data_IF_161919177978
#
_entry.id   IF_161919177978
#
_cell.length_a   1.000
_cell.length_b   1.000
_cell.length_c   1.000
_cell.angle_alpha   90.00
_cell.angle_beta   90.00
_cell.angle_gamma   90.00
#
_symmetry.space_group_name_H-M   'P 1'
#
loop_
_entity.id
_entity.type
_entity.pdbx_description
1 polymer ?
#
# COMPACT_ATOMS: atom_id res chain seq x y z
N UNK A 1 17.09 -0.64 3.72
CA UNK A 1 16.50 0.47 2.25
C UNK A 1 16.18 -0.64 1.74
N UNK A 2 15.05 -0.12 0.89
CA UNK A 2 14.49 -0.80 0.44
C UNK A 2 15.71 -0.96 -1.27
N UNK A 3 15.65 -2.16 -1.94
CA UNK A 3 17.18 -1.75 -2.95
C UNK A 3 16.60 -0.93 -4.34
N UNK A 4 14.91 -0.66 -4.64
CA UNK A 4 14.42 0.00 -5.61
C UNK A 4 14.78 1.27 -5.47
N UNK A 5 14.27 1.80 -3.97
CA UNK A 5 14.36 3.06 -3.28
C UNK A 5 16.35 3.64 -3.30
N UNK A 6 16.61 2.72 -2.96
CA UNK A 6 18.26 2.82 -3.16
C UNK A 6 18.59 3.17 -4.81
N UNK A 7 18.60 2.51 -5.50
CA UNK A 7 18.56 2.54 -6.73
C UNK A 7 18.15 4.12 -7.70
N UNK A 8 16.52 4.33 -7.04
CA UNK A 8 16.34 5.62 -7.31
C UNK A 8 16.99 6.71 -7.16
N UNK A 9 17.42 6.66 -5.95
CA UNK A 9 18.47 7.94 -5.19
C UNK A 9 20.01 7.96 -5.83
N UNK A 10 20.35 6.67 -6.10
CA UNK A 10 21.37 6.85 -6.97
C UNK A 10 20.96 7.39 -8.47
N UNK A 11 20.25 6.87 -9.46
CA UNK A 11 20.12 7.35 -10.57
C UNK A 11 19.82 8.78 -10.82
N UNK A 12 19.12 9.12 -9.75
CA UNK A 12 18.66 10.75 -9.50
C UNK A 12 19.91 11.64 -9.38
N UNK A 13 20.97 10.84 -8.47
CA UNK A 13 22.20 11.63 -8.23
C UNK A 13 22.95 11.84 -9.48
N UNK A 14 23.55 10.67 -9.87
CA UNK A 14 23.81 10.52 -11.43
C UNK A 14 23.54 11.49 -12.65
N UNK A 15 22.13 12.17 -12.13
CA UNK A 15 21.38 13.03 -13.22
C UNK A 15 20.23 12.43 -14.60
N UNK A 16 19.98 10.80 -14.13
CA UNK A 16 18.78 10.48 -14.52
C UNK A 16 17.31 10.81 -14.02
N UNK A 17 17.38 12.09 -13.79
CA UNK A 17 16.23 12.98 -13.02
C UNK A 17 14.61 12.72 -14.09
N UNK A 18 13.77 12.38 -13.40
CA UNK A 18 12.60 12.59 -13.97
C UNK A 18 11.84 11.47 -13.30
N UNK A 19 12.20 10.27 -13.21
CA UNK A 19 11.39 8.86 -13.26
C UNK A 19 10.70 9.16 -11.40
N UNK A 20 9.05 8.37 -11.71
CA UNK A 20 8.15 8.13 -10.48
C UNK A 20 8.96 7.70 -8.88
N UNK A 21 8.57 7.88 -8.08
CA UNK A 21 9.37 7.31 -6.71
C UNK A 21 8.88 6.30 -6.22
N UNK A 22 8.96 4.89 -6.65
CA UNK A 22 9.34 3.79 -6.60
C UNK A 22 7.73 2.88 -5.54
N UNK A 23 7.72 4.09 -4.33
CA UNK A 23 6.74 3.45 -3.67
C UNK A 23 5.62 5.06 -3.25
N UNK A 24 6.02 5.89 -4.23
CA UNK A 24 4.90 7.13 -3.88
C UNK A 24 4.14 7.35 -5.46
N UNK A 25 5.14 6.69 -6.28
CA UNK A 25 5.03 7.22 -7.96
C UNK A 25 4.88 9.00 -8.24
N UNK A 26 3.92 9.51 -9.12
CA UNK A 26 4.20 10.67 -9.53
C UNK A 26 3.90 11.84 -8.35
N UNK A 27 3.43 11.05 -6.80
CA UNK A 27 3.07 11.92 -5.55
C UNK A 27 4.48 12.22 -4.88
N UNK A 28 5.42 12.29 -5.41
CA UNK A 28 6.81 12.72 -4.71
C UNK A 28 7.55 12.97 -6.27
N UNK A 29 8.28 14.16 -6.16
CA UNK A 29 8.93 14.43 -7.08
C UNK A 29 10.32 14.58 -6.35
N UNK A 30 11.36 14.61 -6.43
CA UNK A 30 12.67 14.74 -6.41
C UNK A 30 13.54 15.39 -7.64
N UNK A 31 14.80 16.26 -7.41
CA UNK A 31 15.74 16.50 -8.48
C UNK A 31 17.09 17.52 -7.69
N UNK A 32 18.25 17.35 -8.32
CA UNK A 32 18.87 17.70 -7.95
C UNK A 32 19.32 19.02 -8.90
N UNK A 33 19.43 20.44 -8.14
CA UNK A 33 19.19 21.76 -8.97
C UNK A 33 20.58 22.41 -8.09
N UNK A 34 21.96 21.71 -8.87
CA UNK A 34 23.37 22.37 -8.55
C UNK A 34 23.37 21.71 -7.45
N UNK A 35 23.79 22.28 -6.37
CA UNK A 35 24.34 21.79 -4.85
C UNK A 35 23.50 21.31 -4.31
N UNK A 36 21.83 21.19 -4.47
CA UNK A 36 20.74 21.35 -3.70
C UNK A 36 19.79 20.18 -4.14
N UNK A 37 19.63 18.63 -3.45
CA UNK A 37 18.38 17.85 -3.51
C UNK A 37 17.18 18.91 -3.08
N UNK A 38 16.17 19.08 -4.06
CA UNK A 38 15.02 19.48 -3.93
C UNK A 38 14.18 18.60 -4.08
N UNK A 39 13.00 18.22 -2.75
CA UNK A 39 12.03 16.42 -2.60
C UNK A 39 10.88 17.70 -2.43
N UNK A 40 9.77 17.05 -3.47
CA UNK A 40 8.51 18.25 -3.30
C UNK A 40 7.51 16.70 -3.33
N UNK A 41 6.16 17.48 -2.92
CA UNK A 41 5.00 16.22 -3.46
C UNK A 41 4.05 15.82 -1.95
N UNK A 42 3.46 14.90 -1.92
CA UNK A 42 3.03 15.21 -0.48
C UNK A 42 2.60 13.43 -0.37
N UNK A 43 3.19 13.00 1.38
CA UNK A 43 3.09 12.28 1.64
C UNK A 43 1.40 11.73 2.62
N UNK A 44 1.19 10.73 2.88
CA UNK A 44 0.16 10.26 4.00
C UNK A 44 0.66 10.68 4.85
N UNK A 45 1.80 10.12 5.78
CA UNK A 45 2.05 10.64 7.15
C UNK A 45 3.27 11.25 7.10
N UNK A 46 3.22 11.69 8.63
CA UNK A 46 4.76 12.94 8.86
C UNK A 46 5.96 11.77 8.97
N UNK A 47 5.39 10.66 9.93
CA UNK A 47 6.43 9.36 9.70
C UNK A 47 7.29 9.27 8.13
N UNK A 48 6.43 9.15 7.14
CA UNK A 48 6.52 8.91 5.93
C UNK A 48 7.46 10.01 5.42
N UNK A 49 7.25 11.61 5.72
CA UNK A 49 8.00 12.67 5.38
C UNK A 49 9.78 12.67 6.14
N UNK A 50 9.76 12.43 6.82
CA UNK A 50 10.41 12.31 8.12
C UNK A 50 11.62 11.44 7.90
N UNK A 51 11.30 9.78 7.28
CA UNK A 51 11.65 9.08 6.39
C UNK A 51 12.83 9.37 5.31
N UNK A 52 11.69 10.46 4.52
CA UNK A 52 11.73 10.86 2.98
C UNK A 52 13.39 11.89 2.87
N UNK A 53 13.31 12.61 4.07
CA UNK A 53 14.02 13.77 4.82
C UNK A 53 15.26 12.82 4.81
N UNK A 54 14.89 11.96 6.09
CA UNK A 54 16.71 11.01 6.45
C UNK A 54 17.03 10.64 5.38
N UNK A 55 16.59 9.85 4.12
CA UNK A 55 16.81 9.20 2.85
C UNK A 55 17.51 10.31 1.90
N UNK A 56 16.80 11.41 1.71
CA UNK A 56 17.49 12.39 0.70
C UNK A 56 19.02 12.76 1.50
N UNK A 57 19.14 13.06 3.10
CA UNK A 57 20.27 13.55 4.13
C UNK A 57 21.27 12.47 3.58
N UNK A 58 20.92 11.31 3.24
CA UNK A 58 22.28 10.14 3.36
C UNK A 58 22.38 10.40 2.09
N UNK A 59 22.11 11.02 1.45
CA UNK A 59 22.79 11.68 -0.71
C UNK A 59 23.87 12.74 -0.31
N UNK A 60 24.33 13.16 1.24
CA UNK A 60 24.79 14.34 1.09
C UNK A 60 26.18 13.97 0.66
N UNK A 61 26.81 14.94 0.36
CA UNK A 61 28.51 14.14 -0.18
C UNK A 61 28.32 13.88 -1.42
N UNK A 62 27.37 13.41 -2.08
CA UNK A 62 27.59 13.37 -3.64
C UNK A 62 27.31 13.87 -4.54
N UNK A 63 27.78 15.52 -4.33
CA UNK A 63 27.45 16.25 -5.39
C UNK A 63 26.46 17.74 -4.92
N UNK A 64 25.59 16.63 -3.35
CA UNK A 64 24.91 17.66 -2.88
C UNK A 64 25.27 18.11 -1.81
N UNK A 65 24.88 19.33 -1.42
CA UNK A 65 25.22 19.92 0.43
C UNK A 65 24.09 20.28 1.14
N UNK A 66 22.74 20.03 0.22
CA UNK A 66 22.00 20.70 0.84
C UNK A 66 20.93 19.88 0.29
N UNK A 67 19.69 19.73 1.45
CA UNK A 67 18.48 19.01 0.92
C UNK A 67 17.09 19.73 1.46
N UNK A 68 16.66 20.75 0.22
CA UNK A 68 15.28 21.27 0.34
C UNK A 68 14.10 20.65 0.59
N UNK A 69 13.41 20.43 1.55
CA UNK A 69 11.91 19.88 1.57
C UNK A 69 10.61 20.81 2.03
N UNK A 70 11.05 21.94 1.51
CA UNK A 70 10.35 23.07 2.14
C UNK A 70 8.49 22.70 1.67
N UNK A 71 8.83 22.25 0.25
CA UNK A 71 7.75 21.46 -0.68
C UNK A 71 7.36 20.37 -0.24
N UNK A 72 7.41 19.35 0.65
CA UNK A 72 7.11 18.68 0.85
C UNK A 72 6.03 17.92 1.68
N UNK A 73 4.76 17.98 2.02
CA UNK A 73 3.94 18.24 2.43
C UNK A 73 2.90 16.93 3.46
N UNK A 74 2.56 16.97 4.53
CA UNK A 74 1.67 16.05 4.85
C UNK A 74 0.22 16.14 4.32
N UNK A 75 -0.54 15.22 3.67
CA UNK A 75 -1.86 15.48 3.46
C UNK A 75 -2.92 15.54 4.90
N UNK A 76 -3.25 16.87 4.54
CA UNK A 76 -4.60 16.44 5.70
C UNK A 76 -5.80 16.25 5.95
N UNK A 77 -5.54 14.87 5.85
CA UNK A 77 -7.17 14.05 5.69
C UNK A 77 -7.86 14.47 7.17
N UNK A 78 -8.64 14.79 7.36
CA UNK A 78 -9.49 14.53 8.38
C UNK A 78 -10.49 13.67 8.91
N UNK A 79 -9.83 12.57 8.12
CA UNK A 79 -10.25 10.94 8.36
C UNK A 79 -9.56 10.69 9.71
N UNK A 80 -10.19 10.40 11.10
CA UNK A 80 -9.56 10.00 11.82
C UNK A 80 -9.32 8.32 11.96
N UNK A 81 -8.31 8.11 12.40
CA UNK A 81 -7.58 6.56 11.93
C UNK A 81 -7.58 5.77 13.13
N UNK A 82 -8.21 4.17 13.08
CA UNK A 82 -8.39 4.06 14.13
C UNK A 82 -9.70 3.66 14.69
N UNK A 83 -10.51 4.06 14.64
CA UNK A 83 -11.81 4.03 14.54
C UNK A 83 -12.58 2.85 14.13
N UNK A 84 -12.63 2.33 12.91
CA UNK A 84 -13.41 2.08 11.99
C UNK A 84 -12.36 0.81 11.29
N UNK A 85 -13.08 -0.51 11.42
CA UNK A 85 -12.20 -1.57 10.26
C UNK A 85 -13.07 -1.90 9.19
N UNK A 86 -12.30 -2.00 8.37
CA UNK A 86 -12.63 -2.54 6.70
C UNK A 86 -12.34 -4.23 6.45
N UNK A 87 -13.12 -5.18 6.17
CA UNK A 87 -12.82 -6.21 5.72
C UNK A 87 -12.52 -6.23 3.85
N UNK A 88 -11.59 -6.53 3.32
CA UNK A 88 -11.65 -5.99 1.76
C UNK A 88 -11.42 -7.78 1.44
N UNK A 89 -12.06 -8.25 0.10
CA UNK A 89 -12.08 -9.86 -0.44
C UNK A 89 -11.89 -9.66 -1.90
N UNK A 90 -10.70 -9.84 -2.20
CA UNK A 90 -10.66 -10.02 -3.12
C UNK A 90 -9.98 -11.49 -3.81
N UNK A 91 -10.76 -12.00 -5.73
CA UNK A 91 -10.55 -13.17 -6.17
C UNK A 91 -9.55 -12.70 -6.91
N UNK A 92 -8.46 -14.09 -6.99
CA UNK A 92 -7.67 -14.29 -8.17
C UNK A 92 -8.17 -16.00 -8.70
N UNK A 93 -7.27 -16.25 -9.54
CA UNK A 93 -7.31 -17.98 -10.09
C UNK A 93 -7.06 -18.70 -9.73
N UNK A 94 -6.11 -17.98 -8.99
CA UNK A 94 -5.49 -19.38 -7.77
C UNK A 94 -4.96 -19.08 -6.83
N UNK A 95 -4.15 -19.70 -5.73
CA UNK A 95 -3.79 -19.65 -4.49
C UNK A 95 -2.25 -18.79 -4.78
N UNK A 96 -1.75 -19.46 -5.78
CA UNK A 96 -0.13 -18.13 -5.68
C UNK A 96 -0.43 -17.39 -6.60
N UNK A 97 -1.19 -16.51 -7.07
CA UNK A 97 -1.59 -15.64 -7.72
C UNK A 97 -2.03 -14.44 -6.77
N UNK A 98 -3.06 -15.27 -5.98
CA UNK A 98 -3.25 -14.34 -4.98
C UNK A 98 -2.48 -14.35 -3.69
N UNK A 99 -1.29 -15.16 -3.26
CA UNK A 99 -0.22 -14.67 -2.19
C UNK A 99 0.86 -14.15 -2.92
N UNK A 100 1.28 -13.71 -4.30
CA UNK A 100 1.93 -12.47 -5.03
C UNK A 100 1.13 -11.43 -4.92
N UNK A 101 -0.07 -11.15 -4.73
CA UNK A 101 -0.67 -9.73 -5.14
C UNK A 101 -1.06 -9.31 -3.38
N UNK A 102 -1.28 -10.18 -2.54
CA UNK A 102 -1.02 -9.94 -1.04
C UNK A 102 0.53 -9.15 -0.73
N UNK A 103 1.19 -10.07 -1.14
CA UNK A 103 2.63 -9.35 -1.10
C UNK A 103 2.93 -7.89 -1.71
N UNK A 104 2.23 -7.97 -3.49
CA UNK A 104 2.60 -6.45 -3.92
C UNK A 104 1.86 -5.69 -3.80
N UNK A 105 0.63 -5.88 -2.58
CA UNK A 105 -0.63 -4.79 -2.24
C UNK A 105 -0.14 -4.69 -1.10
N UNK A 106 0.10 -5.20 -0.29
CA UNK A 106 0.74 -4.92 1.25
C UNK A 106 1.95 -4.01 1.19
N UNK A 107 3.19 -3.96 0.40
CA UNK A 107 4.13 -3.34 0.25
C UNK A 107 3.96 -2.27 -0.39
N UNK A 108 3.47 -1.95 -1.35
CA UNK A 108 3.18 -0.84 -2.14
C UNK A 108 1.83 -0.31 -1.28
N UNK A 109 0.96 -0.56 -0.42
CA UNK A 109 0.51 0.23 0.63
C UNK A 109 1.15 0.77 1.68
N UNK A 110 1.60 -0.12 1.97
CA UNK A 110 1.95 0.32 3.27
C UNK A 110 1.37 0.20 4.40
N UNK A 111 0.67 -0.60 4.22
CA UNK A 111 -0.47 -1.42 5.35
C UNK A 111 -0.26 -2.35 5.93
N UNK A 112 -0.55 -2.36 7.59
CA UNK A 112 -0.29 -3.62 8.32
C UNK A 112 -1.64 -4.42 8.52
N UNK A 113 -2.25 -4.97 7.75
CA UNK A 113 -3.63 -5.53 8.16
C UNK A 113 -3.84 -5.84 9.19
N UNK A 114 -4.55 -5.97 10.11
CA UNK A 114 -5.57 -6.77 11.49
C UNK A 114 -5.37 -7.94 11.42
N UNK A 115 -5.65 -8.90 10.27
CA UNK A 115 -5.67 -10.15 9.68
C UNK A 115 -5.41 -9.82 8.22
N UNK A 116 -4.91 -10.98 7.80
CA UNK A 116 -5.03 -11.20 5.89
C UNK A 116 -4.84 -12.98 5.84
N UNK A 117 -5.47 -13.16 5.53
CA UNK A 117 -5.74 -14.86 5.33
C UNK A 117 -6.13 -14.46 2.99
N UNK A 118 -5.27 -15.82 2.68
CA UNK A 118 -5.43 -15.94 1.29
C UNK A 118 -6.36 -17.43 1.62
N UNK A 119 -7.99 -17.86 1.42
CA UNK A 119 -8.59 -19.12 1.63
C UNK A 119 -8.96 -19.22 -0.05
N UNK A 120 -8.72 -21.27 -0.23
CA UNK A 120 -8.95 -21.56 -1.47
C UNK A 120 -9.89 -22.62 -0.97
N UNK A 121 -10.42 -23.35 -2.22
CA UNK A 121 -10.88 -24.79 -1.58
C UNK A 121 -10.86 -25.75 -0.12
N UNK A 122 -9.48 -25.54 -0.26
CA UNK A 122 -9.03 -25.96 1.20
C UNK A 122 -9.30 -25.71 2.40
N UNK A 123 -9.54 -24.41 2.61
CA UNK A 123 -9.16 -23.12 3.85
C UNK A 123 -11.11 -22.61 3.83
N UNK A 124 -12.04 -23.16 3.01
CA UNK A 124 -13.49 -22.46 2.50
C UNK A 124 -14.10 -22.68 4.24
N UNK A 125 -13.46 -23.77 5.60
CA UNK A 125 -14.08 -23.70 6.72
C UNK A 125 -13.79 -22.52 7.42
N UNK A 126 -12.78 -21.67 7.06
CA UNK A 126 -12.45 -20.26 7.93
C UNK A 126 -13.18 -19.14 7.62
N UNK A 127 -14.18 -19.08 6.77
CA UNK A 127 -14.97 -18.15 5.79
C UNK A 127 -15.41 -17.52 6.99
N UNK A 128 -16.45 -18.41 7.62
CA UNK A 128 -17.45 -18.07 8.82
C UNK A 128 -16.44 -16.58 9.70
N UNK A 129 -15.46 -17.19 9.79
CA UNK A 129 -14.58 -16.43 11.00
C UNK A 129 -13.92 -15.12 10.21
N UNK A 130 -13.60 -15.35 9.08
CA UNK A 130 -13.11 -14.08 8.28
C UNK A 130 -14.30 -12.84 7.55
N UNK A 131 -15.44 -13.12 7.49
CA UNK A 131 -16.64 -12.69 7.02
C UNK A 131 -18.04 -12.38 7.73
N UNK A 132 -18.48 -11.55 7.19
CA UNK A 132 -19.84 -11.19 7.92
C UNK A 132 -20.40 -12.52 6.68
N UNK A 133 -21.37 -12.98 7.70
CA UNK A 133 -22.64 -13.86 7.22
C UNK A 133 -23.07 -13.44 6.11
N UNK A 134 -23.68 -12.70 5.78
CA UNK A 134 -24.09 -12.09 4.52
C UNK A 134 -23.28 -12.21 2.95
N UNK A 135 -21.62 -12.22 3.24
CA UNK A 135 -20.91 -12.59 2.02
C UNK A 135 -20.49 -14.14 2.07
N UNK A 136 -21.05 -14.48 2.50
CA UNK A 136 -20.06 -15.70 2.74
C UNK A 136 -20.48 -16.69 1.37
N UNK A 137 -21.87 -16.93 1.14
CA UNK A 137 -22.32 -17.08 0.11
C UNK A 137 -21.98 -17.11 -1.09
N UNK A 138 -21.24 -15.84 -1.71
CA UNK A 138 -20.29 -14.75 -2.75
C UNK A 138 -19.17 -15.88 -2.40
N UNK A 139 -18.43 -15.75 -1.55
CA UNK A 139 -17.31 -16.06 -1.31
C UNK A 139 -17.09 -17.92 -1.38
N UNK A 140 -17.60 -18.59 -1.26
CA UNK A 140 -17.78 -19.46 -1.21
C UNK A 140 -17.67 -20.09 -2.92
N UNK A 141 -19.02 -19.31 -3.63
CA UNK A 141 -19.23 -19.55 -5.10
C UNK A 141 -18.24 -18.85 -5.77
N UNK A 142 -16.91 -18.38 -5.28
CA UNK A 142 -16.23 -17.75 -5.87
C UNK A 142 -15.12 -18.80 -5.65
N UNK A 143 -14.91 -19.63 -4.67
CA UNK A 143 -14.18 -20.72 -4.39
C UNK A 143 -13.95 -22.00 -5.14
N UNK A 144 -15.74 -22.36 -5.28
CA UNK A 144 -16.43 -23.79 -5.65
C UNK A 144 -16.01 -23.56 -7.54
N UNK A 145 -15.69 -22.44 -7.88
CA UNK A 145 -15.16 -21.90 -9.46
C UNK A 145 -13.82 -21.69 -9.18
N UNK A 146 -12.98 -22.21 -8.22
CA UNK A 146 -11.47 -22.35 -8.46
C UNK A 146 -10.94 -21.46 -7.95
N UNK A 147 -11.53 -19.89 -8.05
CA UNK A 147 -11.02 -18.91 -7.30
C UNK A 147 -9.84 -18.90 -5.73
N UNK A 148 -8.99 -18.60 -5.77
CA UNK A 148 -8.50 -17.93 -4.35
C UNK A 148 -8.70 -16.44 -3.93
N UNK A 149 -9.37 -16.46 -2.45
CA UNK A 149 -9.48 -15.46 -1.75
C UNK A 149 -8.82 -14.59 -1.46
N UNK A 150 -8.01 -13.76 -1.34
CA UNK A 150 -7.36 -12.85 -0.61
C UNK A 150 -8.18 -12.36 0.61
N UNK A 151 -7.96 -12.19 1.95
CA UNK A 151 -8.62 -11.14 2.21
C UNK A 151 -8.32 -10.25 3.50
N UNK A 152 -8.67 -9.24 3.73
CA UNK A 152 -7.34 -8.09 4.52
C UNK A 152 -8.55 -7.74 5.34
N UNK A 153 -8.31 -7.59 6.43
CA UNK A 153 -9.31 -6.49 7.56
C UNK A 153 -7.47 -5.40 8.05
N UNK A 154 -8.22 -4.32 7.11
CA UNK A 154 -7.67 -2.93 8.05
C UNK A 154 -8.46 -1.88 7.87
N UNK A 155 -7.88 -1.13 8.85
CA UNK A 155 -8.17 0.51 8.96
C UNK A 155 -9.13 0.94 7.75
N UNK A 156 -10.09 1.20 8.10
CA UNK A 156 -11.32 1.58 6.97
C UNK A 156 -10.39 3.57 6.38
N UNK A 157 -9.63 3.92 7.01
CA UNK A 157 -8.82 4.62 5.94
C UNK A 157 -7.93 4.14 4.94
N UNK A 158 -7.31 3.06 5.00
CA UNK A 158 -6.20 2.04 4.20
C UNK A 158 -7.01 1.96 3.32
N UNK A 159 -8.45 1.19 3.44
CA UNK A 159 -9.22 0.48 2.74
C UNK A 159 -9.47 0.60 1.46
N UNK A 160 -9.92 2.15 1.43
CA UNK A 160 -9.88 3.13 0.00
C UNK A 160 -8.91 2.67 -0.82
N UNK A 161 -7.67 2.93 -0.38
CA UNK A 161 -6.20 2.24 -0.94
C UNK A 161 -5.45 1.27 -1.85
N UNK A 162 -6.40 0.22 -0.53
CA UNK A 162 -5.78 -0.97 -1.15
C UNK A 162 -6.96 -1.79 -1.88
N UNK A 163 -7.97 -0.89 -1.71
CA UNK A 163 -9.13 -1.60 -2.75
C UNK A 163 -8.53 -1.09 -4.46
N UNK A 164 -7.75 0.28 -4.62
CA UNK A 164 -7.33 0.41 -6.03
C UNK A 164 -6.58 -0.05 -5.68
N UNK A 165 -5.40 -0.65 -5.37
CA UNK A 165 -4.25 -1.95 -5.83
C UNK A 165 -4.71 -2.82 -5.98
N UNK A 166 -5.65 -3.53 -5.66
CA UNK A 166 -6.40 -4.60 -5.79
C UNK A 166 -6.76 -4.54 -7.00
N UNK A 167 -8.19 -3.80 -7.80
CA UNK A 167 -8.15 -3.54 -8.70
C UNK A 167 -7.41 -3.41 -9.56
N UNK A 168 -6.83 -2.46 -9.41
CA UNK A 168 -5.46 -1.62 -10.45
C UNK A 168 -4.69 -2.97 -11.36
N UNK A 169 -3.91 -2.67 -9.48
CA UNK A 169 -2.17 -3.17 -10.10
C UNK A 169 -2.72 -4.84 -10.00
N UNK A 170 -2.98 -4.94 -8.54
CA UNK A 170 -3.10 -6.90 -9.04
C UNK A 170 -4.03 -7.43 -9.72
N UNK A 171 -5.01 -6.74 -10.64
CA UNK A 171 -6.24 -7.46 -10.98
C UNK A 171 -7.06 -8.54 -10.46
N UNK A 172 -7.17 -8.10 -9.97
CA UNK A 172 -8.40 -9.63 -8.99
C UNK A 172 -9.44 -9.20 -10.06
N UNK A 173 -10.07 -10.53 -10.10
CA UNK A 173 -11.34 -10.55 -11.18
C UNK A 173 -12.53 -10.32 -10.13
N UNK A 174 -12.76 -9.97 -9.08
CA UNK A 174 -13.79 -9.53 -8.16
C UNK A 174 -13.21 -9.35 -6.96
N UNK A 175 -13.70 -7.95 -6.37
CA UNK A 175 -13.46 -6.85 -5.50
C UNK A 175 -14.57 -6.74 -3.83
N UNK A 176 -14.97 -6.49 -2.89
CA UNK A 176 -15.85 -6.41 -2.04
C UNK A 176 -14.86 -5.91 -0.83
N UNK A 177 -15.82 -4.91 -0.57
CA UNK A 177 -15.48 -4.04 0.90
C UNK A 177 -16.88 -4.34 1.86
N UNK A 178 -16.75 -4.79 3.19
CA UNK A 178 -17.76 -5.31 3.74
C UNK A 178 -18.22 -3.78 4.32
N UNK A 179 -19.60 -4.00 5.03
CA UNK A 179 -19.63 -2.26 5.41
C UNK A 179 -18.58 -2.41 6.96
N UNK A 180 -18.29 -0.94 7.05
CA UNK A 180 -16.93 -1.10 8.06
C UNK A 180 -17.64 -1.12 9.70
N UNK A 181 -16.79 -1.74 10.22
CA UNK A 181 -17.44 -2.16 11.58
C UNK A 181 -16.29 -1.56 12.65
N UNK A 182 -16.59 -0.90 14.07
CA UNK A 182 -16.35 -0.31 14.90
C UNK A 182 -14.99 -1.35 15.24
N UNK A 183 -14.13 -0.39 15.23
CA UNK A 183 -12.29 -1.17 15.37
C UNK A 183 -12.19 -1.83 16.90
N UNK A 184 -12.23 -3.06 17.10
CA UNK A 184 -12.27 -3.66 18.56
C UNK A 184 -10.96 -3.07 19.27
N UNK A 185 -11.11 -2.46 20.17
CA UNK A 185 -9.97 -1.65 21.08
C UNK A 185 -9.15 -3.52 21.12
N UNK A 186 -8.02 -3.44 20.48
CA UNK A 186 -6.75 -4.24 21.05
C UNK A 186 -6.27 -3.91 22.85
#
# INVERSE_FOLDING_TARGET
MDARVAAWWEALLAGEGGEAHPIYGERISARVAGEKLEISGEVDRRKDRDDLIAQARACIGNGVQEVDASRLKVAERHEQTGLLDQTLVAAFPDRATADLARKSVLEHARVKPKREEVVDRSGMGKLPDLLPAAFLDDARARIERGDALLILRVDETDAFKLRGLLDEDARSTWTIATPPQVAARG
#
